data_IF_158984544934
#
_entry.id   IF_158984544934
#
_cell.length_a   1.000
_cell.length_b   1.000
_cell.length_c   1.000
_cell.angle_alpha   90.00
_cell.angle_beta   90.00
_cell.angle_gamma   90.00
#
_symmetry.space_group_name_H-M   'P 1'
#
loop_
_entity.id
_entity.type
_entity.pdbx_description
1 polymer ?
#
# COMPACT_ATOMS: atom_id res chain seq x y z
N UNK A 1 -4.69 -11.27 -14.88
CA UNK A 1 -3.53 -11.23 -14.04
C UNK A 1 -3.19 -12.10 -12.61
N UNK A 2 -1.64 -12.75 -13.40
CA UNK A 2 -1.54 -13.84 -12.77
C UNK A 2 -0.71 -13.15 -11.27
N UNK A 3 -1.17 -13.91 -10.28
CA UNK A 3 -0.53 -13.90 -8.92
C UNK A 3 0.72 -14.48 -9.13
N UNK A 4 2.01 -13.58 -8.50
CA UNK A 4 3.12 -13.66 -9.04
C UNK A 4 3.44 -14.89 -7.27
N UNK A 5 3.37 -15.75 -7.51
CA UNK A 5 3.67 -16.74 -6.36
C UNK A 5 4.79 -16.05 -5.35
N UNK A 6 6.01 -16.15 -5.74
CA UNK A 6 7.13 -15.37 -4.81
C UNK A 6 6.61 -14.74 -4.26
N UNK A 7 6.05 -13.58 -4.58
CA UNK A 7 5.50 -11.99 -3.35
C UNK A 7 4.78 -12.83 -1.95
N UNK A 8 3.97 -13.77 -2.55
CA UNK A 8 2.87 -14.41 -1.31
C UNK A 8 3.90 -15.06 -0.36
N UNK A 9 5.26 -15.98 -1.24
CA UNK A 9 5.88 -17.05 -0.12
C UNK A 9 6.69 -15.88 0.30
N UNK A 10 7.47 -14.77 -0.17
CA UNK A 10 7.96 -14.07 0.86
C UNK A 10 7.71 -13.37 1.94
N UNK A 11 6.29 -13.10 2.04
CA UNK A 11 5.23 -12.53 2.86
C UNK A 11 5.02 -13.17 3.78
N UNK A 12 5.36 -14.69 3.18
CA UNK A 12 4.56 -15.99 4.86
C UNK A 12 6.25 -16.17 5.19
N UNK A 13 7.31 -16.06 4.55
CA UNK A 13 8.61 -16.82 5.12
C UNK A 13 9.30 -15.60 5.95
N UNK A 14 8.62 -14.21 5.82
CA UNK A 14 9.06 -12.94 6.31
C UNK A 14 8.46 -12.82 7.41
N UNK A 15 7.02 -14.00 8.03
CA UNK A 15 6.26 -13.73 8.83
C UNK A 15 5.30 -11.89 8.55
N UNK A 16 5.12 -11.82 7.57
CA UNK A 16 4.49 -10.03 7.41
C UNK A 16 2.98 -10.46 6.50
N UNK A 17 2.96 -12.04 6.32
CA UNK A 17 1.31 -12.39 6.03
C UNK A 17 0.77 -13.06 7.56
N UNK A 18 0.28 -13.21 8.16
CA UNK A 18 -0.60 -13.43 9.58
C UNK A 18 -1.80 -14.05 9.16
N UNK A 19 -1.87 -15.50 9.61
CA UNK A 19 -3.37 -15.87 9.30
C UNK A 19 -3.90 -16.04 11.18
N UNK A 20 -5.18 -15.62 11.29
CA UNK A 20 -5.86 -15.66 12.56
C UNK A 20 -7.25 -14.96 12.18
N UNK A 21 -7.47 -14.08 13.02
CA UNK A 21 -8.70 -13.47 13.83
C UNK A 21 -8.13 -12.46 13.90
N UNK A 22 -8.26 -10.78 12.95
CA UNK A 22 -8.10 -10.06 12.98
C UNK A 22 -8.89 -8.69 12.96
N UNK A 23 -9.30 -7.56 13.93
CA UNK A 23 -10.03 -6.34 13.97
C UNK A 23 -9.13 -5.49 12.68
N UNK A 24 -9.63 -5.12 11.35
CA UNK A 24 -8.59 -3.83 10.47
C UNK A 24 -9.23 -2.56 10.97
N UNK A 25 -8.02 -1.54 10.60
CA UNK A 25 -8.74 -0.17 11.42
C UNK A 25 -10.03 0.59 10.42
N UNK A 26 -10.38 -0.28 9.83
CA UNK A 26 -12.40 0.09 9.30
C UNK A 26 -12.86 -0.30 10.52
N UNK A 27 -12.46 -1.41 11.39
CA UNK A 27 -13.85 -1.92 12.33
C UNK A 27 -14.10 -3.16 11.51
N UNK A 28 -13.65 -3.92 10.61
CA UNK A 28 -14.48 -5.36 9.49
C UNK A 28 -13.22 -6.22 10.67
N UNK A 29 -13.73 -7.55 10.17
CA UNK A 29 -12.91 -8.62 10.29
C UNK A 29 -11.98 -9.31 9.25
N UNK A 30 -11.22 -9.73 9.61
CA UNK A 30 -10.11 -10.56 8.56
C UNK A 30 -9.47 -11.29 9.03
N UNK A 31 -9.51 -13.02 8.15
CA UNK A 31 -8.62 -14.37 8.73
C UNK A 31 -7.14 -14.11 8.31
N UNK A 32 -6.87 -12.92 7.43
CA UNK A 32 -5.21 -12.27 7.01
C UNK A 32 -4.61 -11.30 7.40
N UNK A 33 -3.65 -10.65 7.90
CA UNK A 33 -3.42 -9.38 8.03
C UNK A 33 -1.66 -9.44 7.46
N UNK A 34 -1.66 -8.32 6.86
CA UNK A 34 -0.50 -7.93 6.19
C UNK A 34 0.25 -6.98 6.69
N UNK A 35 1.65 -6.99 7.07
CA UNK A 35 2.40 -6.59 7.70
C UNK A 35 3.48 -6.01 6.42
N UNK A 36 3.37 -5.15 5.92
CA UNK A 36 4.39 -4.76 4.70
C UNK A 36 5.77 -4.18 5.12
N UNK A 37 5.83 -3.71 6.52
CA UNK A 37 6.78 -3.02 6.95
C UNK A 37 7.57 -4.55 7.27
N UNK A 38 7.27 -5.67 7.56
CA UNK A 38 7.97 -6.38 8.10
C UNK A 38 8.62 -7.28 7.07
N UNK A 39 8.10 -7.53 5.45
CA UNK A 39 8.38 -8.00 4.33
C UNK A 39 9.28 -6.78 4.36
N UNK A 40 9.31 -5.52 4.25
CA UNK A 40 9.93 -4.13 3.63
C UNK A 40 11.30 -3.76 4.59
N UNK A 41 11.23 -4.45 5.48
CA UNK A 41 12.62 -4.42 6.47
C UNK A 41 13.86 -5.34 5.75
N UNK A 42 13.65 -6.67 5.15
CA UNK A 42 14.78 -7.11 4.46
C UNK A 42 14.82 -6.56 3.23
N UNK A 43 15.91 -5.80 2.84
CA UNK A 43 16.17 -4.89 2.16
C UNK A 43 16.49 -5.45 0.79
N UNK A 44 17.12 -6.77 0.67
CA UNK A 44 16.69 -7.25 -0.65
C UNK A 44 15.07 -7.71 -0.99
N UNK A 45 14.30 -8.00 0.05
CA UNK A 45 13.34 -8.30 -0.59
C UNK A 45 12.07 -6.98 -1.04
N UNK A 46 12.72 -5.79 -0.63
CA UNK A 46 12.28 -4.19 -1.18
C UNK A 46 12.92 -4.23 -2.67
N UNK A 47 14.33 -4.45 -2.72
CA UNK A 47 15.02 -4.16 -3.99
C UNK A 47 13.96 -5.51 -5.26
N UNK A 48 13.59 -6.44 -5.03
CA UNK A 48 12.57 -7.00 -5.06
C UNK A 48 11.65 -6.78 -5.79
N UNK A 49 11.07 -6.48 -4.97
CA UNK A 49 9.55 -5.26 -5.33
C UNK A 49 9.74 -4.57 -5.65
N UNK A 50 10.77 -3.82 -5.12
CA UNK A 50 10.44 -1.87 -6.14
C UNK A 50 11.15 -2.22 -7.52
N UNK A 51 12.27 -3.41 -7.97
CA UNK A 51 12.28 -3.89 -9.33
C UNK A 51 11.43 -4.31 -10.17
N UNK A 52 10.66 -5.22 -9.70
CA UNK A 52 9.42 -5.66 -10.42
C UNK A 52 8.30 -4.78 -10.70
N UNK A 53 7.91 -3.84 -9.77
CA UNK A 53 7.29 -2.67 -10.09
C UNK A 53 7.95 -1.76 -11.10
N UNK A 54 9.19 -1.03 -11.02
CA UNK A 54 9.45 -0.35 -11.75
C UNK A 54 9.46 -1.01 -13.05
N UNK A 55 9.50 -2.38 -13.47
CA UNK A 55 9.68 -3.26 -14.85
C UNK A 55 8.55 -2.51 -15.90
N UNK A 56 7.30 -2.47 -15.08
CA UNK A 56 6.50 -2.08 -15.63
C UNK A 56 5.70 -1.03 -16.33
N UNK A 57 7.16 0.14 -15.89
CA UNK A 57 7.14 1.57 -16.29
C UNK A 57 8.93 2.45 -16.53
N UNK A 58 9.44 1.10 -17.02
CA UNK A 58 10.61 1.94 -17.78
C UNK A 58 10.29 2.21 -18.93
N UNK A 59 9.27 2.01 -20.14
CA UNK A 59 9.50 2.76 -21.18
C UNK A 59 8.40 3.96 -20.99
N UNK A 60 8.29 4.52 -19.96
CA UNK A 60 7.36 5.60 -19.72
C UNK A 60 8.73 6.89 -18.87
N UNK A 61 7.94 7.76 -19.25
CA UNK A 61 8.80 8.91 -18.45
C UNK A 61 7.73 8.89 -17.00
N UNK A 62 9.15 9.24 -16.03
CA UNK A 62 8.04 9.15 -14.58
C UNK A 62 9.42 10.43 -13.98
N UNK A 63 8.75 11.45 -13.62
CA UNK A 63 9.94 12.55 -13.13
C UNK A 63 9.62 12.32 -11.39
N UNK A 64 9.17 11.68 -11.15
CA UNK A 64 8.40 11.54 -9.77
C UNK A 64 8.09 10.93 -9.20
N UNK A 65 8.48 9.89 -8.49
CA UNK A 65 7.56 8.72 -7.73
C UNK A 65 6.98 9.47 -6.45
N UNK A 66 5.95 9.17 -6.17
CA UNK A 66 5.35 10.05 -4.72
C UNK A 66 4.56 8.80 -3.65
N UNK A 67 4.42 8.60 -2.71
CA UNK A 67 4.20 7.69 -1.71
C UNK A 67 2.89 8.18 -0.22
N UNK A 68 2.18 7.87 -0.27
CA UNK A 68 1.37 8.15 1.40
C UNK A 68 2.09 7.47 2.79
N UNK A 69 2.89 8.29 3.10
CA UNK A 69 3.66 8.08 4.47
C UNK A 69 2.49 7.15 5.27
N UNK A 70 2.90 6.22 6.30
CA UNK A 70 4.54 5.80 6.09
C UNK A 70 4.76 4.66 5.33
N UNK A 71 3.45 3.61 5.45
CA UNK A 71 3.40 1.98 4.55
C UNK A 71 4.23 2.47 3.07
N UNK A 72 3.80 3.46 2.15
CA UNK A 72 4.49 3.21 0.92
C UNK A 72 5.98 3.95 0.99
N UNK A 73 7.01 4.09 1.87
CA UNK A 73 7.36 5.22 1.87
C UNK A 73 9.02 4.39 1.55
N UNK A 74 8.99 3.61 1.54
CA UNK A 74 10.17 2.00 1.62
C UNK A 74 9.97 1.74 0.27
N UNK A 75 8.84 1.16 -0.09
CA UNK A 75 8.67 0.76 -1.48
C UNK A 75 8.62 1.81 -2.48
N UNK A 76 8.08 2.92 -1.98
CA UNK A 76 8.18 4.23 -3.06
C UNK A 76 9.90 4.68 -3.23
N UNK A 77 10.34 5.09 -2.70
CA UNK A 77 12.09 4.79 -2.59
C UNK A 77 12.61 4.12 -3.60
N UNK A 78 12.34 2.28 -3.12
CA UNK A 78 13.07 2.07 -3.93
C UNK A 78 12.40 1.74 -5.53
N UNK A 79 11.43 2.05 -5.63
CA UNK A 79 11.13 1.66 -6.98
C UNK A 79 11.62 3.35 -7.43
N UNK A 80 11.75 4.40 -7.06
CA UNK A 80 11.74 5.60 -8.02
C UNK A 80 13.69 5.33 -8.26
N UNK A 81 14.29 4.64 -7.21
CA UNK A 81 15.67 4.68 -7.33
C UNK A 81 15.84 3.29 -8.33
N UNK A 82 15.11 2.95 -8.65
CA UNK A 82 14.91 1.90 -10.07
C UNK A 82 14.73 2.49 -11.09
N UNK A 83 13.84 3.56 -11.15
CA UNK A 83 13.62 4.28 -12.27
C UNK A 83 14.74 5.82 -12.46
N UNK A 84 15.82 5.97 -11.27
CA UNK A 84 16.13 6.85 -11.70
C UNK A 84 15.25 8.31 -11.98
N UNK A 85 14.25 8.13 -10.50
CA UNK A 85 13.38 9.34 -10.48
C UNK A 85 13.56 9.82 -9.10
N UNK A 86 13.15 11.46 -9.07
CA UNK A 86 13.13 11.99 -7.36
C UNK A 86 11.85 10.86 -6.70
N UNK A 87 11.79 10.99 -5.80
CA UNK A 87 11.00 10.57 -4.47
C UNK A 87 10.53 11.46 -3.55
N UNK A 88 9.56 11.70 -3.28
CA UNK A 88 8.94 12.42 -1.95
C UNK A 88 7.55 11.70 -1.52
N UNK A 89 6.95 12.04 -0.59
CA UNK A 89 5.71 11.21 0.22
C UNK A 89 4.97 12.24 0.27
N UNK A 90 3.63 12.21 0.58
CA UNK A 90 2.66 12.37 1.16
C UNK A 90 2.57 12.65 2.60
N UNK A 91 2.04 13.41 3.46
CA UNK A 91 1.55 13.28 5.41
C UNK A 91 0.26 13.70 5.26
N UNK A 92 -0.26 12.51 5.89
CA UNK A 92 -1.70 12.61 6.31
C UNK A 92 -1.97 13.92 7.83
N UNK A 93 -2.35 15.39 7.17
CA UNK A 93 -2.40 16.57 8.26
C UNK A 93 -4.58 16.70 8.07
N UNK A 94 -4.85 17.21 9.38
CA UNK A 94 -5.96 17.44 9.59
C UNK A 94 -7.19 16.29 8.30
N UNK A 95 -6.55 14.95 8.65
CA UNK A 95 -7.27 14.29 7.63
C UNK A 95 -7.46 14.48 6.43
N UNK A 96 -6.64 15.17 5.77
CA UNK A 96 -6.13 14.90 3.78
C UNK A 96 -4.30 14.69 3.86
N UNK A 97 -4.23 13.84 3.14
CA UNK A 97 -3.49 13.95 2.52
C UNK A 97 -2.62 15.32 1.57
N UNK A 98 -1.58 15.63 2.25
CA UNK A 98 -0.37 17.02 1.61
C UNK A 98 0.77 16.96 1.52
N UNK A 99 1.65 17.22 0.69
CA UNK A 99 2.87 17.80 0.62
C UNK A 99 3.47 18.24 1.75
N UNK A 100 4.27 17.99 1.87
CA UNK A 100 4.72 18.79 3.27
C UNK A 100 6.28 18.57 3.31
N UNK A 101 7.17 18.79 4.54
CA UNK A 101 8.70 19.35 4.21
C UNK A 101 9.25 19.88 3.27
N UNK A 102 8.52 20.43 2.49
CA UNK A 102 9.29 21.69 1.55
C UNK A 102 9.05 20.95 -0.22
N UNK A 103 8.56 20.09 0.01
CA UNK A 103 8.36 18.87 -1.09
C UNK A 103 7.33 19.69 -2.13
N UNK A 104 8.20 20.54 -3.62
CA UNK A 104 7.06 20.41 -4.33
C UNK A 104 6.99 20.01 -5.45
N UNK A 105 5.81 20.31 -6.53
CA UNK A 105 5.52 19.57 -7.57
C UNK A 105 5.48 20.54 -8.73
N UNK A 106 6.20 20.65 -10.02
CA UNK A 106 5.84 21.47 -10.91
C UNK A 106 4.29 20.95 -11.69
N UNK A 107 4.00 21.95 -12.33
CA UNK A 107 3.05 21.65 -13.49
C UNK A 107 3.40 21.17 -14.46
N UNK A 108 2.57 19.98 -14.49
CA UNK A 108 2.63 19.24 -15.59
C UNK A 108 3.88 17.58 -15.43
N UNK A 109 4.55 17.98 -14.01
CA UNK A 109 5.51 17.02 -13.45
C UNK A 109 4.44 15.56 -13.77
N UNK A 110 5.32 14.48 -14.13
CA UNK A 110 5.17 13.44 -14.37
C UNK A 110 5.00 12.43 -13.48
N UNK A 111 3.68 11.73 -12.41
CA UNK A 111 4.41 11.52 -11.27
C UNK A 111 3.16 10.04 -11.11
N UNK A 112 4.05 9.22 -10.59
CA UNK A 112 3.97 7.17 -9.97
C UNK A 112 3.77 7.66 -8.98
N UNK A 113 2.48 7.02 -8.84
CA UNK A 113 2.24 7.00 -7.08
C UNK A 113 2.22 5.53 -6.67
N UNK A 114 2.95 5.45 -5.60
CA UNK A 114 3.19 3.94 -5.13
C UNK A 114 2.93 3.51 -3.18
N UNK A 115 2.29 2.84 -3.65
CA UNK A 115 2.25 1.96 -2.28
C UNK A 115 2.29 0.64 -1.69
N UNK A 116 2.37 0.58 -0.11
CA UNK A 116 2.84 -0.81 0.19
C UNK A 116 1.49 -1.62 -0.06
N UNK A 117 0.57 -1.49 0.21
CA UNK A 117 -0.72 -2.42 0.09
C UNK A 117 -2.23 -1.37 0.03
N UNK A 118 -3.02 -1.23 -1.32
CA UNK A 118 -3.92 -1.04 -1.23
C UNK A 118 -5.34 -1.81 -1.43
N UNK A 119 -5.87 -1.34 0.12
CA UNK A 119 -7.14 -1.69 0.55
C UNK A 119 -8.48 -1.54 -0.02
N UNK A 120 -8.67 -0.14 0.06
CA UNK A 120 -9.88 0.89 -0.17
C UNK A 120 -9.46 1.58 -1.29
N UNK A 121 -7.85 1.54 -0.80
CA UNK A 121 -7.76 2.54 -2.05
C UNK A 121 -7.37 4.32 -1.69
N UNK A 122 -8.08 4.21 -0.51
CA UNK A 122 -8.61 5.45 0.02
C UNK A 122 -6.90 6.74 0.08
N UNK A 123 -6.06 5.86 0.86
CA UNK A 123 -4.94 6.88 0.91
C UNK A 123 -4.06 7.32 -0.22
N UNK A 124 -4.30 6.01 -1.25
CA UNK A 124 -3.75 6.31 -2.51
C UNK A 124 -4.27 7.41 -3.38
N UNK A 125 -5.48 7.62 -3.07
CA UNK A 125 -6.64 8.44 -4.18
C UNK A 125 -6.22 9.55 -3.41
N UNK A 126 -6.30 10.11 -1.95
CA UNK A 126 -6.12 10.95 -1.42
C UNK A 126 -5.11 11.90 -1.67
N UNK A 127 -3.53 10.86 -2.00
CA UNK A 127 -2.14 11.09 -2.60
C UNK A 127 -2.56 11.87 -3.85
N UNK A 128 -3.32 11.43 -4.66
CA UNK A 128 -3.36 11.70 -6.01
C UNK A 128 -4.15 12.97 -6.62
N UNK A 129 -5.29 13.18 -4.84
CA UNK A 129 -5.98 14.02 -5.26
C UNK A 129 -4.99 15.25 -4.56
N UNK A 130 -4.25 15.31 -3.86
CA UNK A 130 -2.96 16.40 -3.11
C UNK A 130 -1.99 16.52 -4.68
N UNK A 131 -2.20 15.51 -5.28
CA UNK A 131 -0.86 16.21 -6.43
C UNK A 131 -1.47 16.62 -7.43
N UNK A 132 -2.26 15.91 -7.71
CA UNK A 132 -3.16 17.07 -9.04
C UNK A 132 -3.57 18.34 -8.70
N UNK A 133 -3.48 18.59 -7.45
CA UNK A 133 -4.34 19.78 -6.46
C UNK A 133 -3.30 20.88 -6.65
N UNK A 134 -1.92 20.75 -6.96
CA UNK A 134 -0.53 21.20 -6.99
C UNK A 134 -0.04 21.15 -8.82
N UNK A 135 -1.18 20.39 -9.69
CA UNK A 135 -0.98 20.73 -11.22
C UNK A 135 -0.28 19.64 -11.54
N UNK A 136 0.24 18.03 -10.97
CA UNK A 136 0.67 17.22 -10.99
C UNK A 136 -0.10 16.39 -12.25
N UNK A 137 0.51 15.64 -13.19
CA UNK A 137 0.38 14.43 -14.59
C UNK A 137 0.70 13.22 -13.41
N UNK A 138 -0.69 13.32 -12.84
CA UNK A 138 -0.48 11.26 -12.10
C UNK A 138 -1.02 10.21 -13.13
N UNK A 139 0.69 9.40 -13.44
CA UNK A 139 0.10 8.54 -14.67
C UNK A 139 -0.60 7.25 -14.20
N UNK A 140 -0.33 6.52 -13.05
CA UNK A 140 -0.30 5.45 -12.59
C UNK A 140 -0.46 5.21 -11.07
N UNK A 141 -0.90 4.51 -10.50
CA UNK A 141 -0.84 4.24 -9.14
C UNK A 141 -0.41 2.53 -9.34
N UNK A 142 0.98 2.12 -8.10
CA UNK A 142 1.33 0.89 -8.23
C UNK A 142 1.58 0.62 -7.24
N UNK A 143 1.58 -0.85 -6.63
CA UNK A 143 1.16 -1.84 -4.66
C UNK A 143 2.29 -2.83 -5.29
N UNK A 144 2.58 -3.24 -4.02
CA UNK A 144 2.98 -4.90 -4.24
C UNK A 144 1.54 -5.52 -3.83
N UNK A 145 1.21 -4.75 -3.09
CA UNK A 145 -0.56 -6.13 -2.62
C UNK A 145 -1.12 -5.28 -2.97
N UNK A 146 -2.38 -5.57 -3.95
CA UNK A 146 -3.70 -5.31 -4.32
C UNK A 146 -5.04 -5.98 -3.23
N UNK A 147 -5.26 -5.56 -1.90
CA UNK A 147 -6.07 -6.24 -1.15
C UNK A 147 -7.70 -6.20 -1.61
N UNK A 148 -8.09 -5.53 -2.25
CA UNK A 148 -9.51 -5.52 -2.97
C UNK A 148 -9.79 -6.44 -3.68
N UNK A 149 -9.06 -7.21 -3.91
CA UNK A 149 -9.52 -8.54 -5.31
C UNK A 149 -9.61 -7.75 -6.33
N UNK A 150 -9.09 -6.15 -7.17
CA UNK A 150 -9.17 -6.00 -8.34
C UNK A 150 -10.15 -4.46 -7.70
N UNK A 151 -10.75 -4.41 -6.78
CA UNK A 151 -12.25 -3.86 -7.05
C UNK A 151 -11.60 -2.18 -6.84
N UNK A 152 -10.48 -1.91 -5.68
CA UNK A 152 -10.20 -0.65 -5.75
C UNK A 152 -10.20 0.06 -6.65
N UNK A 153 -10.82 1.07 -7.21
CA UNK A 153 -10.74 2.64 -8.05
C UNK A 153 -9.75 3.67 -7.13
N UNK A 154 -9.10 4.36 -7.65
CA UNK A 154 -7.93 5.21 -7.36
C UNK A 154 -7.88 6.25 -8.05
N UNK A 155 -8.38 6.27 -8.83
CA UNK A 155 -9.28 7.51 -10.39
C UNK A 155 -7.79 7.26 -11.67
N UNK A 156 -6.90 6.51 -11.27
CA UNK A 156 -5.64 6.43 -12.37
C UNK A 156 -5.64 5.03 -12.43
N UNK A 157 -5.30 4.60 -14.11
CA UNK A 157 -4.46 2.93 -13.89
C UNK A 157 -3.55 2.95 -13.21
N UNK A 158 -3.70 1.05 -12.48
CA UNK A 158 -2.59 0.85 -11.19
C UNK A 158 -2.89 -0.53 -11.50
N UNK A 159 -1.38 -0.77 -11.37
CA UNK A 159 -1.27 -2.16 -11.07
C UNK A 159 -0.73 -2.98 -9.73
N UNK A 160 -0.50 -3.81 -9.56
CA UNK A 160 -0.46 -4.59 -8.06
C UNK A 160 0.67 -5.83 -8.60
N UNK A 161 1.56 -6.18 -7.57
CA UNK A 161 2.97 -7.37 -7.95
C UNK A 161 1.41 -8.39 -7.84
N UNK A 162 1.08 -8.83 -6.75
CA UNK A 162 0.07 -9.51 -6.38
C UNK A 162 -1.48 -9.28 -6.04
N UNK A 163 -2.49 -9.76 -5.89
CA UNK A 163 -3.43 -9.56 -5.68
C UNK A 163 -4.48 -10.42 -4.81
N UNK A 164 -4.92 -10.09 -3.97
CA UNK A 164 -5.45 -11.03 -2.64
C UNK A 164 -7.17 -10.70 -2.28
N UNK A 165 -7.71 -11.99 -2.96
CA UNK A 165 -9.56 -11.31 -2.70
C UNK A 165 -9.71 -11.63 -1.37
N UNK A 166 -8.98 -11.03 -0.32
CA UNK A 166 -9.23 -11.44 1.17
C UNK A 166 -10.57 -10.87 2.10
N UNK A 167 -11.35 -11.43 2.15
CA UNK A 167 -13.08 -10.62 2.78
C UNK A 167 -12.36 -9.98 3.81
N UNK A 168 -13.00 -9.08 3.80
CA UNK A 168 -13.67 -7.90 5.60
C UNK A 168 -14.86 -8.48 5.57
N UNK A 169 -15.45 -8.91 6.85
CA UNK A 169 -16.62 -8.81 7.16
C UNK A 169 -16.94 -8.53 8.23
N UNK A 170 -18.60 -7.77 8.25
CA UNK A 170 -18.50 -7.20 10.02
C UNK A 170 -18.41 -7.79 10.89
N UNK A 171 -18.10 -7.74 11.93
CA UNK A 171 -18.23 -8.60 13.33
C UNK A 171 -19.37 -9.49 13.25
N UNK A 172 -20.46 -9.30 13.18
CA UNK A 172 -21.86 -9.87 13.32
C UNK A 172 -21.86 -10.94 12.21
N UNK A 173 -21.13 -10.81 11.13
CA UNK A 173 -21.15 -12.16 9.92
C UNK A 173 -19.63 -12.43 10.12
N UNK A 174 -18.78 -12.44 11.34
CA UNK A 174 -17.60 -12.88 11.43
C UNK A 174 -17.42 -14.50 12.02
N UNK A 175 -17.64 -15.15 11.07
CA UNK A 175 -17.40 -17.08 11.47
C UNK A 175 -16.48 -17.36 12.94
N UNK A 176 -15.19 -16.23 12.99
CA UNK A 176 -14.29 -16.59 13.94
C UNK A 176 -14.93 -16.20 15.68
N UNK A 177 -15.78 -14.77 15.29
CA UNK A 177 -16.35 -13.94 16.60
C UNK A 177 -17.39 -15.37 16.66
N UNK A 178 -18.36 -15.74 15.86
CA UNK A 178 -18.88 -16.68 15.97
C UNK A 178 -19.12 -18.26 17.18
N UNK A 179 -17.63 -18.70 16.59
CA UNK A 179 -16.64 -19.33 17.31
C UNK A 179 -15.99 -19.07 18.89
N UNK A 180 -16.47 -17.59 19.56
CA UNK A 180 -15.95 -16.90 20.45
C UNK A 180 -14.06 -17.26 20.18
N UNK A 181 -13.88 -17.05 19.33
CA UNK A 181 -11.96 -17.05 18.60
C UNK A 181 -11.65 -15.63 19.11
N UNK A 182 -10.51 -15.11 19.95
CA UNK A 182 -9.82 -13.88 20.53
C UNK A 182 -9.62 -13.36 19.68
N UNK A 183 -10.05 -12.04 19.46
CA UNK A 183 -9.40 -11.28 18.43
C UNK A 183 -8.03 -10.44 18.24
N UNK A 184 -7.55 -10.26 17.25
CA UNK A 184 -6.08 -9.12 17.62
C UNK A 184 -6.25 -8.22 16.82
N UNK A 185 -5.75 -7.22 17.06
CA UNK A 185 -5.39 -5.49 16.62
C UNK A 185 -4.01 -5.19 16.26
N UNK A 186 -3.65 -6.14 15.10
CA UNK A 186 -1.91 -5.58 14.96
C UNK A 186 -2.09 -4.31 14.33
N UNK A 187 -0.90 -3.50 14.53
CA UNK A 187 -0.26 -2.70 14.17
C UNK A 187 0.54 -1.58 15.16
N UNK A 188 0.77 -0.54 14.83
CA UNK A 188 1.95 0.62 15.40
C UNK A 188 0.84 1.18 16.67
N UNK A 189 -0.43 1.05 16.67
CA UNK A 189 -1.18 1.62 17.61
C UNK A 189 -1.41 0.37 18.90
N UNK A 190 -0.96 0.86 19.81
CA UNK A 190 -0.98 0.04 20.73
C UNK A 190 -2.07 -0.55 21.33
N UNK A 191 -2.96 -1.40 20.78
CA UNK A 191 -4.56 -2.15 21.39
C UNK A 191 -4.80 -2.53 22.83
N UNK A 192 -5.91 -1.97 22.89
CA UNK A 192 -6.42 -1.91 24.26
C UNK A 192 -6.40 -3.19 24.30
N UNK A 193 -6.00 -4.45 24.93
CA UNK A 193 -6.35 -5.98 25.20
C UNK A 193 -7.18 -5.60 26.46
N UNK A 194 -8.74 -5.31 25.62
CA UNK A 194 -9.54 -5.95 26.83
C UNK A 194 -9.50 -7.88 27.14
N UNK A 195 -8.92 -7.97 28.23
CA UNK A 195 -8.85 -9.25 29.15
C UNK A 195 -10.88 -10.00 28.68
#
# INVERSE_FOLDING_TARGET
>A
MMIDPDVIQKFKDTGALLEGHFILSSGLHSTVYLQCAIALQQTKDAIEFGSALAAHFRDQRIDTVASPAIGGIVIGYEVARQLGSRFIWTEREQGRMTLRRGFTVRKGERVLVVEDVITTGGSTRDTIEALLEVGAEVIAAASIIDRSGGKADVGVPRISLTTLDVAAVSPDDCKACQRGEPVVKPGSRPGITKA
#
